data_IF_291962263900
#
_entry.id   IF_291962263900
#
_cell.length_a   1.000
_cell.length_b   1.000
_cell.length_c   1.000
_cell.angle_alpha   90.00
_cell.angle_beta   90.00
_cell.angle_gamma   90.00
#
_symmetry.space_group_name_H-M   'P 1'
#
loop_
_entity.id
_entity.type
_entity.pdbx_description
1 polymer ?
#
# COMPACT_ATOMS: atom_id res chain seq x y z
N UNK A 1 -18.92 -4.70 -5.98
CA UNK A 1 -19.39 -4.04 -4.68
C UNK A 1 -18.00 -3.13 -4.32
N UNK A 2 -18.30 -1.98 -4.34
CA UNK A 2 -17.31 -0.95 -3.48
C UNK A 2 -17.44 -1.34 -2.13
N UNK A 3 -15.93 -1.20 -1.06
CA UNK A 3 -16.54 -1.34 0.35
C UNK A 3 -15.63 -0.15 0.86
N UNK A 4 -15.90 0.76 1.50
CA UNK A 4 -15.67 1.84 1.69
C UNK A 4 -14.82 1.43 2.84
N UNK A 5 -13.58 2.27 2.96
CA UNK A 5 -12.95 2.66 3.82
C UNK A 5 -12.67 3.86 4.28
N UNK A 6 -12.07 4.36 5.59
CA UNK A 6 -11.38 5.71 5.51
C UNK A 6 -9.91 5.86 5.20
N UNK A 7 -9.37 6.86 5.19
CA UNK A 7 -8.00 6.91 4.25
C UNK A 7 -6.74 6.60 5.20
N UNK A 8 -7.22 6.56 7.24
CA UNK A 8 -6.44 5.65 8.05
C UNK A 8 -6.68 4.21 8.00
N UNK A 9 -7.46 3.71 7.60
CA UNK A 9 -7.79 1.96 7.68
C UNK A 9 -7.37 1.88 6.09
N UNK A 10 -7.16 2.39 5.26
CA UNK A 10 -6.70 1.53 3.82
C UNK A 10 -4.84 2.08 4.41
N UNK A 11 -4.55 3.32 4.78
CA UNK A 11 -2.80 3.02 5.20
C UNK A 11 -2.94 2.16 6.28
N UNK A 12 -3.70 1.84 7.07
CA UNK A 12 -3.08 0.36 7.90
C UNK A 12 -2.96 -0.92 6.92
N UNK A 13 -3.97 -1.02 6.56
CA UNK A 13 -4.40 -2.27 5.59
C UNK A 13 -3.02 -1.80 4.55
N UNK A 14 -2.85 -1.13 3.74
CA UNK A 14 -1.84 -0.78 3.15
C UNK A 14 -0.50 -1.21 3.46
N UNK A 15 -0.10 -0.88 4.81
CA UNK A 15 0.75 -1.13 5.66
C UNK A 15 1.32 -2.90 5.41
N UNK A 16 0.22 -3.33 5.87
CA UNK A 16 0.29 -5.11 5.94
C UNK A 16 0.25 -5.62 5.07
N UNK A 17 -0.29 -5.28 3.93
CA UNK A 17 -0.07 -5.72 2.71
C UNK A 17 1.32 -5.69 2.16
N UNK A 18 2.20 -4.74 2.58
CA UNK A 18 3.45 -4.58 2.09
C UNK A 18 4.54 -4.89 3.06
N UNK A 19 4.16 -5.67 3.97
CA UNK A 19 4.66 -6.62 5.30
C UNK A 19 4.94 -7.65 4.85
N UNK A 20 5.84 -8.20 5.19
CA UNK A 20 6.57 -9.11 4.89
C UNK A 20 5.80 -10.51 5.71
N UNK A 21 6.03 -9.98 7.22
CA UNK A 21 5.80 -10.85 8.52
C UNK A 21 4.22 -9.97 8.75
N UNK A 22 3.78 -11.16 9.39
CA UNK A 22 2.54 -10.51 10.48
C UNK A 22 2.97 -9.49 11.38
N UNK A 23 2.02 -8.70 11.82
CA UNK A 23 2.06 -7.69 12.93
C UNK A 23 1.53 -7.15 13.54
N UNK A 24 2.21 -7.56 15.13
CA UNK A 24 1.39 -7.08 15.89
C UNK A 24 0.88 -5.29 16.46
N UNK A 25 -0.30 -5.43 16.90
CA UNK A 25 -0.42 -3.40 17.32
C UNK A 25 0.44 -2.45 16.94
N UNK A 26 1.51 -3.14 18.29
CA UNK A 26 2.66 -2.72 19.01
C UNK A 26 3.58 -2.42 17.30
N UNK A 27 3.64 -2.88 16.83
CA UNK A 27 4.84 -3.14 15.73
C UNK A 27 3.91 -2.49 14.59
N UNK A 28 2.92 -2.34 14.17
CA UNK A 28 2.30 -0.93 13.59
C UNK A 28 2.58 0.10 14.10
N UNK A 29 1.84 0.67 15.18
CA UNK A 29 2.41 2.05 16.18
C UNK A 29 3.65 2.53 16.03
N UNK A 30 4.81 1.57 15.85
CA UNK A 30 6.31 1.56 15.84
C UNK A 30 6.93 2.43 14.50
N UNK A 31 5.43 2.21 13.31
CA UNK A 31 6.08 2.58 12.06
C UNK A 31 5.69 4.14 11.77
N UNK A 32 5.16 4.56 12.73
CA UNK A 32 4.77 6.34 12.27
C UNK A 32 4.11 7.00 13.89
N UNK A 33 5.28 7.63 14.07
CA UNK A 33 5.29 8.92 14.83
C UNK A 33 3.49 9.16 15.65
N UNK A 34 2.97 9.33 14.83
CA UNK A 34 1.73 10.03 15.18
C UNK A 34 0.69 8.94 15.18
N UNK A 35 1.14 7.46 15.04
CA UNK A 35 -0.04 6.34 15.72
C UNK A 35 0.45 5.72 17.20
N UNK A 36 -0.94 6.20 17.58
CA UNK A 36 -1.24 5.10 19.42
C UNK A 36 -1.82 4.07 19.39
N UNK A 37 -1.88 3.18 20.13
CA UNK A 37 -2.59 2.19 20.38
C UNK A 37 -3.66 1.90 20.53
N UNK A 38 -4.64 3.13 21.01
CA UNK A 38 -5.41 3.76 21.01
C UNK A 38 -6.36 3.56 19.30
N UNK A 39 -5.67 4.62 18.78
CA UNK A 39 -5.68 4.91 17.60
C UNK A 39 -6.20 4.07 16.68
N UNK A 40 -4.77 2.86 16.88
CA UNK A 40 -4.65 1.48 15.59
C UNK A 40 -5.80 0.47 15.87
N UNK A 41 -5.80 0.31 17.79
CA UNK A 41 -6.94 -0.84 17.91
C UNK A 41 -7.90 -0.64 17.52
N UNK A 42 -9.23 0.27 17.44
CA UNK A 42 -10.12 -0.03 16.53
C UNK A 42 -10.39 0.33 14.92
N UNK A 43 -9.09 0.62 14.40
CA UNK A 43 -8.79 -0.03 13.19
C UNK A 43 -8.50 -1.46 12.70
N UNK A 44 -7.73 -1.75 13.34
CA UNK A 44 -7.52 -3.53 12.95
C UNK A 44 -8.69 -3.95 13.32
N UNK A 45 -9.55 -3.70 14.62
CA UNK A 45 -10.41 -4.20 15.15
C UNK A 45 -12.08 -4.19 13.71
N UNK A 46 -12.08 -3.05 13.18
CA UNK A 46 -12.86 -3.13 12.35
C UNK A 46 -12.28 -3.70 10.67
N UNK A 47 -11.08 -3.65 10.43
CA UNK A 47 -10.65 -4.40 9.34
C UNK A 47 -10.71 -5.52 9.73
N UNK A 48 -10.66 -6.48 10.61
CA UNK A 48 -11.03 -7.86 11.34
C UNK A 48 -12.98 -8.17 10.64
N UNK A 49 -13.55 -6.89 11.00
CA UNK A 49 -15.11 -7.07 11.32
C UNK A 49 -15.20 -7.39 9.51
N UNK A 50 -14.57 -5.92 8.83
CA UNK A 50 -14.40 -6.51 7.11
C UNK A 50 -14.25 -7.53 6.39
N UNK A 51 -13.66 -8.51 7.29
CA UNK A 51 -12.89 -9.49 6.89
C UNK A 51 -11.38 -9.17 6.00
N UNK A 52 -11.07 -8.34 6.35
CA UNK A 52 -9.94 -8.26 5.24
C UNK A 52 -8.32 -7.93 5.73
N UNK A 53 -8.73 -8.17 7.42
CA UNK A 53 -7.74 -9.02 8.23
C UNK A 53 -8.04 -9.95 9.16
N UNK A 54 -7.04 -10.35 9.70
CA UNK A 54 -7.11 -11.71 10.44
C UNK A 54 -5.80 -12.16 11.12
N UNK A 55 -6.14 -12.80 12.44
CA UNK A 55 -5.43 -12.85 13.38
C UNK A 55 -4.46 -14.09 12.85
N UNK A 56 -2.85 -13.93 12.94
CA UNK A 56 -2.29 -14.65 11.88
C UNK A 56 -1.26 -15.78 13.13
N UNK A 57 -1.11 -15.45 14.17
CA UNK A 57 -0.49 -15.38 15.15
C UNK A 57 -0.75 -15.15 16.83
N UNK A 58 0.48 -15.23 17.32
CA UNK A 58 0.87 -14.84 19.01
C UNK A 58 2.29 -14.35 19.18
N UNK A 59 2.82 -13.59 19.41
CA UNK A 59 4.29 -13.26 19.44
C UNK A 59 3.92 -13.09 21.47
N UNK A 60 5.05 -13.57 21.94
CA UNK A 60 5.75 -13.19 23.17
C UNK A 60 6.56 -11.96 23.32
N UNK A 61 6.30 -11.03 24.12
CA UNK A 61 6.60 -9.86 24.36
C UNK A 61 7.02 -9.68 25.62
N UNK A 62 8.75 -10.55 26.50
CA UNK A 62 8.70 -10.16 27.36
C UNK A 62 7.72 -11.19 28.41
N UNK A 63 6.94 -10.47 29.22
CA UNK A 63 5.91 -11.37 29.80
C UNK A 63 4.67 -11.60 29.23
N UNK A 64 4.01 -10.64 28.28
CA UNK A 64 3.66 -10.44 27.94
C UNK A 64 2.87 -11.21 26.59
N UNK A 65 1.53 -11.28 25.65
CA UNK A 65 1.32 -12.29 24.52
C UNK A 65 0.81 -11.14 23.95
N UNK A 66 1.27 -10.72 22.58
CA UNK A 66 0.36 -9.68 21.47
C UNK A 66 -0.08 -10.56 20.19
N UNK A 67 -1.39 -10.77 19.75
CA UNK A 67 -1.88 -10.83 18.44
C UNK A 67 -1.19 -10.20 17.49
N UNK A 68 -0.96 -11.26 16.29
CA UNK A 68 -0.27 -10.99 15.33
C UNK A 68 -1.36 -11.02 14.21
N UNK A 69 -1.17 -9.60 12.91
CA UNK A 69 -2.05 -9.56 12.09
C UNK A 69 -2.11 -9.61 10.82
N UNK A 70 -2.42 -9.88 9.84
CA UNK A 70 -2.24 -10.36 8.38
C UNK A 70 -3.08 -10.20 7.67
N UNK A 71 -3.41 -9.77 6.21
CA UNK A 71 -3.96 -9.92 5.38
C UNK A 71 -4.94 -10.67 4.66
N UNK A 72 -6.17 -10.91 4.89
CA UNK A 72 -6.79 -11.68 4.79
C UNK A 72 -6.76 -12.14 2.86
N UNK A 73 -6.83 -13.11 2.50
CA UNK A 73 -6.80 -13.38 1.04
C UNK A 73 -7.84 -12.30 -0.17
N UNK A 74 -8.75 -12.13 0.94
CA UNK A 74 -10.19 -11.30 0.07
C UNK A 74 -9.45 -9.78 0.09
N UNK A 75 -8.74 -9.61 1.47
CA UNK A 75 -7.98 -8.21 1.25
C UNK A 75 -6.97 -7.81 -0.31
N UNK A 76 -6.45 -9.10 -0.42
CA UNK A 76 -5.53 -9.08 -1.55
C UNK A 76 -6.04 -8.70 -3.27
N UNK A 77 -7.35 -9.20 -3.30
CA UNK A 77 -7.58 -9.14 -4.40
C UNK A 77 -9.01 -7.75 -4.20
N UNK A 78 -9.41 -7.44 -3.15
CA UNK A 78 -9.82 -6.27 -3.32
C UNK A 78 -8.89 -4.83 -3.97
N UNK A 79 -7.48 -4.98 -3.18
CA UNK A 79 -6.32 -3.90 -3.16
C UNK A 79 -5.84 -3.96 -5.09
N UNK A 80 -5.94 -5.21 -5.29
CA UNK A 80 -5.63 -5.79 -6.45
C UNK A 80 -6.48 -4.73 -7.51
N UNK A 81 -7.64 -4.80 -7.40
CA UNK A 81 -8.83 -4.44 -7.94
C UNK A 81 -8.32 -2.63 -7.77
N UNK A 82 -8.80 -2.28 -6.64
CA UNK A 82 -8.53 -1.14 -6.51
C UNK A 82 -7.08 -0.20 -6.94
N UNK A 83 -6.21 -1.01 -6.90
CA UNK A 83 -4.64 -0.53 -7.97
C UNK A 83 -5.11 -0.44 -8.77
N UNK A 84 -5.81 -1.62 -10.03
CA UNK A 84 -6.00 -1.54 -11.19
C UNK A 84 -7.26 -0.44 -11.57
N UNK A 85 -7.39 -0.05 -10.84
CA UNK A 85 -8.65 1.01 -11.44
C UNK A 85 -7.84 2.54 -10.83
N UNK A 86 -7.40 2.26 -10.18
CA UNK A 86 -6.02 3.64 -10.11
C UNK A 86 -4.90 4.23 -11.14
N UNK A 87 -4.10 2.84 -11.53
CA UNK A 87 -3.77 2.50 -12.61
C UNK A 87 -4.16 2.83 -13.81
N UNK A 88 -5.65 2.61 -14.66
CA UNK A 88 -6.27 2.65 -15.48
C UNK A 88 -6.26 4.64 -15.59
N UNK A 89 -6.63 4.89 -14.46
CA UNK A 89 -7.09 6.45 -14.39
C UNK A 89 -5.83 7.24 -14.45
N UNK A 90 -4.49 7.34 -13.71
CA UNK A 90 -3.52 7.09 -13.88
C UNK A 90 -2.55 7.44 -15.51
N UNK A 91 -2.52 6.02 -16.20
CA UNK A 91 -2.93 6.01 -17.35
C UNK A 91 -3.99 7.01 -18.26
N UNK A 92 -4.29 7.19 -17.63
CA UNK A 92 -5.37 8.15 -18.89
C UNK A 92 -4.50 9.36 -18.42
N UNK A 93 -4.46 9.43 -17.64
CA UNK A 93 -4.12 11.30 -17.16
C UNK A 93 -2.38 11.31 -17.82
N UNK A 94 -1.75 10.50 -17.92
CA UNK A 94 -0.61 10.39 -18.92
C UNK A 94 -0.68 9.56 -20.58
N UNK A 95 -1.74 9.95 -21.08
CA UNK A 95 -1.65 9.42 -22.74
C UNK A 95 -0.87 10.42 -23.43
N UNK A 96 -0.49 11.90 -22.87
CA UNK A 96 0.65 12.54 -23.24
C UNK A 96 1.60 12.53 -22.30
N UNK A 97 2.72 12.06 -22.83
CA UNK A 97 4.19 11.98 -22.48
C UNK A 97 4.61 12.70 -21.82
N UNK A 98 4.54 13.78 -22.28
CA UNK A 98 4.94 15.07 -21.74
C UNK A 98 4.76 15.83 -20.04
N UNK A 99 3.04 15.41 -19.88
CA UNK A 99 2.82 15.27 -18.46
C UNK A 99 3.61 14.26 -17.76
N UNK A 100 3.54 13.17 -18.06
CA UNK A 100 4.54 12.20 -17.19
C UNK A 100 5.93 12.44 -17.12
N UNK A 101 6.84 12.91 -17.61
CA UNK A 101 8.20 13.51 -17.82
C UNK A 101 7.73 14.42 -16.90
N UNK A 102 7.13 15.06 -17.07
CA UNK A 102 7.19 16.58 -16.14
C UNK A 102 6.94 16.24 -14.92
N UNK A 103 6.54 15.43 -14.57
CA UNK A 103 5.85 14.73 -12.93
C UNK A 103 7.51 14.39 -12.87
N UNK A 104 7.79 13.13 -13.33
CA UNK A 104 9.01 12.47 -12.80
C UNK A 104 10.17 13.06 -12.60
N UNK A 105 10.32 14.67 -13.78
CA UNK A 105 11.03 15.78 -13.20
C UNK A 105 11.17 16.36 -12.32
N UNK A 106 10.12 16.06 -11.72
CA UNK A 106 9.65 17.81 -10.64
C UNK A 106 9.71 16.51 -9.36
N UNK A 107 9.33 15.22 -9.52
CA UNK A 107 9.66 14.65 -8.13
C UNK A 107 11.78 14.16 -8.21
N UNK A 108 12.22 13.93 -9.13
CA UNK A 108 13.59 13.40 -9.28
C UNK A 108 14.11 14.68 -8.64
N UNK A 109 13.43 16.57 -9.01
CA UNK A 109 14.34 17.89 -8.51
C UNK A 109 14.17 17.73 -7.21
N UNK A 110 12.97 16.90 -6.53
CA UNK A 110 12.70 17.59 -4.55
C UNK A 110 13.68 16.39 -3.89
N UNK A 111 13.88 14.82 -4.89
CA UNK A 111 14.38 14.10 -3.90
C UNK A 111 15.30 14.36 -4.35
N UNK A 112 16.85 13.87 -3.25
CA UNK A 112 18.02 13.57 -3.26
C UNK A 112 18.08 11.87 -3.17
N UNK A 113 17.06 11.41 -2.49
CA UNK A 113 17.49 10.14 -2.52
C UNK A 113 17.66 9.10 -3.55
N UNK A 114 18.68 8.34 -3.80
CA UNK A 114 19.09 7.94 -5.42
C UNK A 114 18.51 6.34 -5.31
N UNK A 115 17.63 5.91 -4.17
CA UNK A 115 16.60 4.75 -4.21
C UNK A 115 15.27 5.18 -4.82
N UNK A 116 15.36 6.47 -4.52
CA UNK A 116 13.79 6.81 -4.83
C UNK A 116 13.83 7.11 -6.01
N UNK A 117 14.86 7.90 -6.70
CA UNK A 117 14.99 8.04 -8.25
C UNK A 117 15.22 6.66 -8.93
N UNK A 118 15.53 5.54 -8.53
CA UNK A 118 15.58 4.56 -9.03
C UNK A 118 14.62 3.87 -9.16
N UNK A 119 13.54 3.80 -7.87
CA UNK A 119 12.45 3.23 -8.00
C UNK A 119 11.32 4.09 -9.10
N UNK A 120 11.57 5.00 -9.16
CA UNK A 120 10.63 5.88 -10.40
C UNK A 120 11.06 5.57 -11.72
N UNK A 121 12.32 5.75 -12.03
CA UNK A 121 13.27 5.20 -13.44
C UNK A 121 12.50 3.93 -13.82
N UNK A 122 12.56 3.21 -12.82
CA UNK A 122 11.61 1.64 -13.02
C UNK A 122 10.58 1.52 -13.35
N UNK A 123 9.52 2.48 -12.04
CA UNK A 123 7.76 2.65 -12.44
C UNK A 123 7.93 3.36 -14.38
N UNK A 124 8.58 4.28 -14.61
CA UNK A 124 8.63 4.88 -16.33
C UNK A 124 8.94 4.18 -17.33
N UNK A 125 9.91 2.80 -16.93
CA UNK A 125 10.08 1.66 -17.97
C UNK A 125 9.54 0.65 -17.76
N UNK A 126 8.96 0.34 -16.95
CA UNK A 126 7.39 -0.52 -17.26
C UNK A 126 6.70 -0.37 -17.58
N UNK A 127 6.65 1.15 -17.38
CA UNK A 127 5.11 1.92 -17.72
C UNK A 127 5.69 2.01 -19.43
N UNK A 128 6.63 2.52 -20.10
CA UNK A 128 6.66 2.54 -21.47
C UNK A 128 6.84 1.01 -21.89
N UNK A 129 7.49 -0.10 -21.23
CA UNK A 129 7.15 -1.31 -21.91
C UNK A 129 5.92 -2.22 -22.40
N UNK A 130 4.87 -1.97 -20.90
CA UNK A 130 3.50 -2.25 -20.75
C UNK A 130 2.89 -1.15 -22.14
N UNK A 131 3.19 0.13 -22.40
CA UNK A 131 2.61 0.47 -23.49
C UNK A 131 2.74 -0.23 -24.70
N UNK A 132 4.20 -0.46 -24.95
CA UNK A 132 4.74 -0.46 -26.45
C UNK A 132 3.91 -2.63 -26.10
N UNK A 133 3.84 -2.93 -25.80
CA UNK A 133 3.17 -4.60 -25.72
C UNK A 133 1.99 -3.97 -26.08
N UNK A 134 1.26 -3.33 -25.16
CA UNK A 134 -0.24 -3.26 -25.99
C UNK A 134 -0.46 -2.64 -26.84
N UNK A 135 0.33 -2.51 -27.84
CA UNK A 135 0.17 -1.70 -29.31
C UNK A 135 0.28 -2.84 -30.00
N UNK A 136 0.74 -4.10 -29.95
CA UNK A 136 0.68 -5.72 -30.02
C UNK A 136 0.15 -6.35 -30.56
N UNK A 137 -1.26 -5.76 -30.43
CA UNK A 137 -2.23 -6.61 -29.89
C UNK A 137 -3.75 -6.22 -31.25
#
# INVERSE_FOLDING_TARGET
>A
MSIKMAQKELDVLSLLLRSEKPMAISDIVATNPDYTINMIKPIIRKLCNLEMVEVAGIVYRGTSIARTFQPTKTAHLVFQDIFKQEYQSFRELFTDNSLLLSLVKSELNNTSNSKEIKRLENILEAFKAENAGGNNH
#
